data_IF_820949277484
#
_entry.id   IF_820949277484
#
_cell.length_a   1.000
_cell.length_b   1.000
_cell.length_c   1.000
_cell.angle_alpha   90.00
_cell.angle_beta   90.00
_cell.angle_gamma   90.00
#
_symmetry.space_group_name_H-M   'P 1'
#
loop_
_entity.id
_entity.type
_entity.pdbx_description
1 polymer ?
#
# COMPACT_ATOMS: atom_id res chain seq x y z
N UNK A 1 -7.90 -2.17 22.28
CA UNK A 1 -9.01 -3.01 21.40
C UNK A 1 -9.98 -1.59 21.02
N UNK A 2 -10.68 -1.24 22.12
CA UNK A 2 -11.84 -0.88 22.17
C UNK A 2 -11.62 0.81 20.78
N UNK A 3 -10.44 1.38 21.19
CA UNK A 3 -10.56 2.64 20.05
C UNK A 3 -10.37 2.17 18.85
N UNK A 4 -9.61 0.97 18.62
CA UNK A 4 -9.17 0.38 17.30
C UNK A 4 -10.54 0.16 16.44
N UNK A 5 -11.35 -0.54 17.57
CA UNK A 5 -12.77 -1.08 17.04
C UNK A 5 -13.81 -0.10 16.57
N UNK A 6 -13.70 0.70 17.08
CA UNK A 6 -14.17 2.38 17.21
C UNK A 6 -13.92 2.67 15.96
N UNK A 7 -12.87 3.17 15.64
CA UNK A 7 -12.22 3.79 14.70
C UNK A 7 -12.24 3.38 13.45
N UNK A 8 -11.75 1.92 13.94
CA UNK A 8 -12.38 0.90 12.14
C UNK A 8 -13.67 1.57 11.80
N UNK A 9 -14.87 1.51 12.18
CA UNK A 9 -16.05 1.81 12.00
C UNK A 9 -16.35 2.76 11.63
N UNK A 10 -15.64 4.36 12.02
CA UNK A 10 -15.45 5.59 11.63
C UNK A 10 -16.72 6.12 12.62
N UNK A 11 -16.65 5.42 13.74
CA UNK A 11 -17.97 6.21 15.12
C UNK A 11 -16.60 6.98 15.90
N UNK A 12 -17.74 8.21 16.26
CA UNK A 12 -16.86 8.72 17.21
C UNK A 12 -16.98 8.17 18.76
N UNK A 13 -15.79 8.63 19.40
CA UNK A 13 -16.46 8.39 20.97
C UNK A 13 -17.82 8.40 21.64
N UNK A 14 -18.47 10.12 21.12
CA UNK A 14 -19.66 10.47 21.31
C UNK A 14 -21.16 9.56 21.01
N UNK A 15 -20.74 9.31 19.54
CA UNK A 15 -21.83 7.97 19.01
C UNK A 15 -21.22 6.84 19.27
N UNK A 16 -20.43 6.27 19.93
CA UNK A 16 -20.27 4.97 20.36
C UNK A 16 -20.82 4.96 21.98
N UNK A 17 -20.43 6.27 22.31
CA UNK A 17 -21.50 6.28 24.29
C UNK A 17 -22.80 6.24 24.12
N UNK A 18 -23.87 6.89 22.80
CA UNK A 18 -25.49 6.26 22.77
C UNK A 18 -25.58 5.62 22.19
N UNK A 19 -24.67 4.10 21.59
CA UNK A 19 -25.05 3.27 21.59
C UNK A 19 -24.75 2.40 22.31
N UNK A 20 -24.12 2.50 23.02
CA UNK A 20 -24.11 1.76 24.16
C UNK A 20 -24.95 2.32 25.91
N UNK A 21 -25.55 3.35 25.64
CA UNK A 21 -26.35 3.90 26.45
C UNK A 21 -25.61 4.67 27.59
N UNK A 22 -24.39 5.04 27.49
CA UNK A 22 -23.38 5.36 28.98
C UNK A 22 -23.18 6.97 28.63
N UNK A 23 -22.29 7.33 29.58
CA UNK A 23 -21.75 9.02 29.48
C UNK A 23 -20.37 8.62 29.01
N UNK A 24 -19.90 9.50 27.80
CA UNK A 24 -18.94 9.57 26.83
C UNK A 24 -17.77 9.71 27.90
N UNK A 25 -17.98 10.27 28.83
CA UNK A 25 -16.70 10.04 29.94
C UNK A 25 -16.37 8.66 30.37
N UNK A 26 -17.29 7.83 31.01
CA UNK A 26 -17.00 6.76 31.44
C UNK A 26 -16.46 5.70 30.50
N UNK A 27 -16.84 5.84 28.86
CA UNK A 27 -16.40 5.15 27.69
C UNK A 27 -14.91 5.41 27.50
N UNK A 28 -14.51 6.95 27.67
CA UNK A 28 -13.17 7.28 27.61
C UNK A 28 -12.07 6.87 28.56
N UNK A 29 -12.43 6.70 29.95
CA UNK A 29 -12.00 5.89 31.21
C UNK A 29 -11.43 4.09 30.48
N UNK A 30 -12.92 3.74 29.78
CA UNK A 30 -12.52 2.64 28.92
C UNK A 30 -11.65 2.47 27.91
N UNK A 31 -11.60 3.25 26.89
CA UNK A 31 -10.74 3.11 26.07
C UNK A 31 -9.14 3.74 26.63
N UNK A 32 -9.08 4.72 27.48
CA UNK A 32 -8.13 5.12 28.20
C UNK A 32 -7.21 4.21 29.18
N UNK A 33 -8.00 2.97 29.13
CA UNK A 33 -7.12 2.23 30.32
C UNK A 33 -7.35 2.90 32.19
N UNK A 34 -7.98 3.89 32.04
CA UNK A 34 -8.17 4.27 33.63
C UNK A 34 -8.86 3.52 34.46
N UNK A 35 -10.32 2.94 33.58
CA UNK A 35 -11.41 2.48 34.22
C UNK A 35 -11.03 1.29 33.71
N UNK A 36 -11.06 0.04 33.91
CA UNK A 36 -11.68 -1.64 33.82
C UNK A 36 -13.01 -1.78 33.30
N UNK A 37 -13.14 -2.06 32.21
CA UNK A 37 -14.69 -2.43 31.77
C UNK A 37 -14.85 -3.62 32.47
N UNK A 38 -16.10 -3.92 32.54
CA UNK A 38 -16.80 -5.20 33.19
C UNK A 38 -16.88 -6.42 31.83
N UNK A 39 -16.53 -7.67 32.16
CA UNK A 39 -16.37 -8.37 30.89
C UNK A 39 -17.43 -8.56 30.25
N UNK A 40 -18.62 -8.08 30.45
CA UNK A 40 -20.04 -8.29 29.57
C UNK A 40 -19.74 -6.92 28.46
N UNK A 41 -19.61 -6.24 29.31
CA UNK A 41 -18.70 -4.80 28.33
C UNK A 41 -18.63 -5.12 26.29
N UNK A 42 -18.08 -6.45 27.18
CA UNK A 42 -16.99 -6.78 25.43
C UNK A 42 -17.57 -7.21 24.24
N UNK A 43 -19.09 -7.85 24.96
CA UNK A 43 -20.57 -8.06 24.12
C UNK A 43 -21.31 -7.02 23.51
N UNK A 44 -21.46 -5.90 24.81
CA UNK A 44 -22.44 -4.75 24.27
C UNK A 44 -21.33 -4.16 23.17
N UNK A 45 -20.25 -3.68 23.38
CA UNK A 45 -19.53 -3.34 22.47
C UNK A 45 -19.21 -4.03 21.01
N UNK A 46 -19.22 -5.17 21.29
CA UNK A 46 -18.93 -6.10 19.91
C UNK A 46 -20.29 -6.28 19.20
N UNK A 47 -21.49 -5.92 20.01
CA UNK A 47 -22.88 -5.73 19.45
C UNK A 47 -22.80 -4.51 18.54
N UNK A 48 -22.36 -3.43 19.11
CA UNK A 48 -23.04 -2.05 18.61
C UNK A 48 -21.27 -2.16 17.57
N UNK A 49 -19.96 -2.58 17.44
CA UNK A 49 -19.15 -2.19 16.61
C UNK A 49 -19.26 -3.41 15.49
N UNK A 50 -19.69 -4.42 15.54
CA UNK A 50 -20.05 -5.67 14.80
C UNK A 50 -18.26 -6.49 15.04
N UNK A 51 -18.31 -6.77 15.94
CA UNK A 51 -17.07 -7.51 16.13
C UNK A 51 -17.62 -8.52 17.41
N UNK A 52 -16.94 -9.79 17.11
CA UNK A 52 -17.04 -10.59 18.37
C UNK A 52 -16.22 -10.37 19.65
N UNK A 53 -16.15 -10.38 20.80
CA UNK A 53 -15.98 -10.12 21.60
C UNK A 53 -14.46 -10.16 21.99
N UNK A 54 -13.95 -11.77 21.57
CA UNK A 54 -12.76 -11.91 21.01
C UNK A 54 -11.74 -11.29 20.55
N UNK A 55 -12.26 -10.33 20.29
CA UNK A 55 -11.51 -8.71 19.32
C UNK A 55 -11.27 -8.25 20.17
N UNK A 56 -11.83 -7.76 21.43
CA UNK A 56 -11.10 -7.06 22.75
C UNK A 56 -10.49 -7.14 23.35
N UNK A 57 -9.74 -8.73 23.71
CA UNK A 57 -9.06 -9.24 24.30
C UNK A 57 -7.95 -10.08 23.52
N UNK A 58 -7.62 -9.87 22.34
CA UNK A 58 -6.14 -9.53 21.47
C UNK A 58 -5.42 -8.77 21.75
N UNK A 59 -4.28 -9.56 22.11
CA UNK A 59 -3.07 -9.02 22.84
C UNK A 59 -2.38 -8.12 21.44
N UNK A 60 -2.06 -7.14 22.08
CA UNK A 60 -0.86 -6.69 20.74
C UNK A 60 -1.11 -4.68 21.32
N UNK A 61 -0.40 -4.12 20.88
CA UNK A 61 -0.39 -2.45 21.05
C UNK A 61 -0.03 -2.50 19.51
N UNK A 62 -1.56 -1.32 19.60
CA UNK A 62 -1.76 -0.77 17.80
C UNK A 62 -0.77 0.50 17.46
N UNK A 63 -0.01 -0.09 16.18
CA UNK A 63 1.27 1.23 15.61
C UNK A 63 0.03 2.03 15.27
N UNK A 64 0.91 3.01 15.21
CA UNK A 64 0.67 4.68 14.66
C UNK A 64 1.26 4.68 13.79
N UNK A 65 0.22 5.67 12.67
CA UNK A 65 0.75 6.00 11.60
C UNK A 65 2.41 6.39 10.96
N UNK A 66 2.84 5.27 9.84
CA UNK A 66 4.06 5.53 9.33
C UNK A 66 4.26 7.03 9.59
N UNK A 67 5.68 7.53 9.66
CA UNK A 67 6.67 8.68 9.77
C UNK A 67 6.25 9.01 8.46
N UNK A 68 7.14 8.80 7.25
CA UNK A 68 7.24 9.05 6.43
C UNK A 68 6.35 9.52 5.26
N UNK A 69 4.22 9.56 6.06
CA UNK A 69 3.32 10.53 5.40
C UNK A 69 2.76 11.80 6.21
N UNK A 70 3.96 12.36 6.95
CA UNK A 70 3.50 13.28 7.68
C UNK A 70 2.84 14.52 7.34
N UNK A 71 3.09 14.92 6.20
CA UNK A 71 2.33 15.80 5.62
C UNK A 71 1.05 15.63 5.02
N UNK A 72 1.01 14.30 4.07
CA UNK A 72 -0.27 13.83 4.10
C UNK A 72 -1.11 13.92 5.43
N UNK A 73 -0.65 12.83 6.75
CA UNK A 73 -1.93 13.13 7.53
C UNK A 73 -2.08 14.67 7.71
N UNK A 74 -1.05 15.83 7.63
CA UNK A 74 -1.94 16.57 8.55
C UNK A 74 -2.81 17.24 7.64
N UNK A 75 -3.07 16.61 6.41
CA UNK A 75 -4.59 17.13 5.55
C UNK A 75 -5.67 15.89 6.20
N UNK A 76 -5.73 15.57 6.38
CA UNK A 76 -6.49 14.20 7.28
C UNK A 76 -7.69 14.57 8.01
N UNK A 77 -8.79 14.41 8.16
CA UNK A 77 -9.65 14.65 9.49
C UNK A 77 -8.90 13.64 10.47
N UNK A 78 -9.32 13.87 11.85
CA UNK A 78 -8.66 12.81 12.97
C UNK A 78 -9.17 11.34 12.27
N UNK A 79 -10.79 11.82 12.24
CA UNK A 79 -11.82 10.62 11.85
C UNK A 79 -11.27 9.93 10.56
N UNK A 80 -11.14 10.51 9.42
CA UNK A 80 -10.42 9.93 8.76
C UNK A 80 -8.97 8.70 8.78
N UNK A 81 -8.00 9.99 9.53
CA UNK A 81 -6.97 9.29 10.37
C UNK A 81 -6.83 7.83 11.12
N UNK A 82 -7.95 7.93 12.12
CA UNK A 82 -7.85 6.98 12.71
C UNK A 82 -8.73 5.69 12.29
N UNK A 83 -9.82 5.52 11.31
CA UNK A 83 -10.17 4.52 10.50
C UNK A 83 -9.55 3.78 9.76
N UNK A 84 -8.08 4.48 9.22
CA UNK A 84 -7.31 4.24 8.30
C UNK A 84 -6.15 3.63 9.15
N UNK A 85 -5.92 4.30 10.17
CA UNK A 85 -4.77 3.45 11.29
C UNK A 85 -5.36 2.51 11.38
N UNK A 86 -6.77 2.12 11.74
CA UNK A 86 -7.31 1.38 12.48
C UNK A 86 -7.45 -0.59 11.23
N UNK A 87 -7.90 0.17 10.26
CA UNK A 87 -7.83 -0.84 9.04
C UNK A 87 -6.31 -1.50 9.13
N UNK A 88 -5.26 -0.66 8.61
CA UNK A 88 -4.11 -0.85 8.45
C UNK A 88 -3.28 -2.18 9.96
N UNK A 89 -4.23 -1.69 11.04
CA UNK A 89 -4.12 -2.01 12.45
C UNK A 89 -4.37 -3.81 12.39
N UNK A 90 -5.76 -3.71 12.01
CA UNK A 90 -6.88 -4.65 12.17
C UNK A 90 -6.13 -5.79 10.91
N UNK A 91 -5.68 -5.37 9.78
CA UNK A 91 -4.96 -5.82 8.31
C UNK A 91 -4.01 -6.26 9.16
N UNK A 92 -2.38 -5.73 9.60
CA UNK A 92 -1.66 -6.37 10.27
C UNK A 92 -1.12 -7.74 11.38
N UNK A 93 -2.42 -7.49 12.00
CA UNK A 93 -3.09 -8.36 13.14
C UNK A 93 -3.53 -9.94 12.24
N UNK A 94 -4.48 -9.70 11.26
CA UNK A 94 -4.92 -10.72 10.20
C UNK A 94 -3.09 -11.39 9.22
N UNK A 95 -2.37 -10.93 9.05
CA UNK A 95 -1.36 -11.67 8.49
C UNK A 95 -0.64 -11.98 9.48
N UNK A 96 0.05 -11.25 10.77
CA UNK A 96 0.35 -12.27 11.65
C UNK A 96 -0.14 -13.36 12.25
N UNK A 97 -1.69 -13.30 11.99
CA UNK A 97 -2.22 -14.64 12.34
C UNK A 97 -1.96 -15.79 11.40
N UNK A 98 -1.85 -14.97 10.38
CA UNK A 98 -1.71 -16.09 9.24
C UNK A 98 -0.40 -16.86 9.07
N UNK A 99 0.52 -15.98 9.29
CA UNK A 99 2.02 -16.11 9.12
C UNK A 99 2.72 -17.45 10.12
N UNK A 100 1.44 -17.62 11.58
CA UNK A 100 2.02 -18.40 12.52
C UNK A 100 1.69 -19.67 11.89
N UNK A 101 1.06 -20.40 10.76
CA UNK A 101 0.84 -21.49 10.25
C UNK A 101 1.32 -21.55 8.87
N UNK A 102 1.40 -20.18 8.25
CA UNK A 102 1.98 -20.24 6.59
C UNK A 102 3.28 -19.58 6.97
N UNK A 103 4.53 -20.62 6.54
CA UNK A 103 5.26 -20.21 6.53
C UNK A 103 5.54 -19.67 5.02
N UNK A 104 6.28 -18.24 4.92
CA UNK A 104 6.61 -17.67 3.73
C UNK A 104 8.00 -17.90 3.04
N UNK A 105 7.42 -19.49 2.60
CA UNK A 105 9.24 -19.62 1.74
C UNK A 105 9.71 -18.24 0.38
N UNK A 106 10.18 -17.60 0.92
CA UNK A 106 10.97 -16.63 0.15
C UNK A 106 12.43 -17.05 0.28
N UNK A 107 12.98 -17.08 -0.57
CA UNK A 107 14.83 -16.82 0.14
C UNK A 107 15.73 -15.63 -0.59
N UNK A 108 14.57 -14.60 -0.60
CA UNK A 108 15.00 -13.14 -0.74
C UNK A 108 14.06 -12.01 0.19
N UNK A 109 14.49 -11.11 0.23
CA UNK A 109 13.46 -9.87 1.40
C UNK A 109 14.03 -8.60 0.22
N UNK A 110 13.40 -7.73 1.10
CA UNK A 110 13.34 -6.25 1.03
C UNK A 110 14.12 -5.48 1.72
N UNK A 111 15.55 -5.27 0.84
CA UNK A 111 16.77 -5.14 1.74
C UNK A 111 16.18 -3.35 2.18
N UNK A 112 17.14 -3.62 3.13
CA UNK A 112 17.44 -1.81 4.26
C UNK A 112 18.90 -1.37 3.63
N UNK A 113 19.05 0.06 2.90
CA UNK A 113 19.92 0.29 2.37
C UNK A 113 20.32 1.61 3.05
N UNK A 114 21.31 1.64 3.73
CA UNK A 114 22.11 2.86 4.05
C UNK A 114 22.60 3.46 2.72
N UNK A 115 21.87 5.03 2.37
CA UNK A 115 22.40 5.33 1.37
C UNK A 115 23.91 6.06 1.63
N UNK A 116 24.27 6.15 2.81
CA UNK A 116 25.40 6.96 3.27
C UNK A 116 26.77 6.29 3.04
N UNK A 117 26.33 4.80 3.54
CA UNK A 117 27.09 3.64 3.81
C UNK A 117 26.94 2.87 1.74
N UNK A 118 26.44 2.96 0.95
CA UNK A 118 26.36 2.72 0.24
C UNK A 118 27.72 2.95 -0.82
N UNK A 119 28.45 1.81 -1.14
CA UNK A 119 29.46 1.77 -2.18
C UNK A 119 28.88 1.56 -3.27
N UNK A 120 28.95 2.30 -4.27
CA UNK A 120 28.59 2.16 -5.73
C UNK A 120 29.88 1.75 -6.01
N UNK A 121 29.62 1.38 -7.98
CA UNK A 121 30.76 0.16 -8.91
C UNK A 121 31.99 1.63 -9.19
N UNK A 122 31.64 3.07 -8.74
CA UNK A 122 32.50 4.08 -9.13
C UNK A 122 32.90 4.45 -7.83
N UNK A 123 34.09 5.61 -8.20
CA UNK A 123 34.09 6.44 -7.15
C UNK A 123 33.41 7.27 -6.54
N UNK A 124 32.54 8.00 -7.76
CA UNK A 124 31.77 8.73 -7.70
C UNK A 124 30.44 8.59 -6.70
N UNK A 125 30.26 9.79 -6.40
CA UNK A 125 28.67 9.48 -5.54
C UNK A 125 27.59 8.46 -5.85
N UNK A 126 26.87 8.05 -5.14
CA UNK A 126 25.71 7.21 -5.44
C UNK A 126 25.08 7.63 -5.95
N UNK A 127 24.19 7.29 -6.96
CA UNK A 127 22.64 7.79 -7.17
C UNK A 127 21.88 7.24 -6.81
N UNK A 128 19.98 7.63 -6.95
CA UNK A 128 19.32 6.70 -6.72
C UNK A 128 19.11 5.43 -8.01
N UNK A 129 19.76 6.14 -9.40
CA UNK A 129 19.64 5.35 -10.47
C UNK A 129 20.42 3.73 -9.97
N UNK A 130 21.47 4.24 -9.47
CA UNK A 130 22.51 2.61 -8.97
C UNK A 130 21.71 1.84 -7.87
N UNK A 131 21.35 2.40 -6.83
CA UNK A 131 20.27 2.43 -5.95
C UNK A 131 19.23 0.85 -6.65
N UNK A 132 18.41 1.67 -7.42
CA UNK A 132 17.29 1.26 -8.47
C UNK A 132 17.91 -0.50 -8.75
N UNK A 133 19.05 0.07 -9.62
CA UNK A 133 19.46 -0.95 -10.34
C UNK A 133 20.33 -2.07 -9.66
N UNK A 134 21.10 -1.80 -8.73
CA UNK A 134 21.39 -2.45 -7.47
C UNK A 134 20.34 -3.89 -6.76
N UNK A 135 18.74 -2.90 -6.88
CA UNK A 135 18.04 -3.88 -6.12
C UNK A 135 17.36 -4.54 -7.40
N UNK A 136 17.04 -4.36 -8.39
CA UNK A 136 17.22 -5.08 -9.80
C UNK A 136 17.58 -6.47 -10.06
N UNK A 137 19.21 -5.96 -9.59
CA UNK A 137 20.12 -7.48 -9.77
C UNK A 137 20.23 -8.08 -8.58
N UNK A 138 19.71 -7.41 -7.49
CA UNK A 138 19.95 -8.70 -5.85
C UNK A 138 18.64 -9.19 -6.27
N UNK A 139 17.36 -8.72 -6.95
CA UNK A 139 16.28 -9.07 -7.39
C UNK A 139 15.95 -10.41 -8.46
N UNK A 140 17.07 -10.30 -8.99
CA UNK A 140 17.52 -11.19 -10.57
C UNK A 140 16.57 -10.37 -11.51
N UNK A 141 15.99 -9.27 -11.64
CA UNK A 141 15.22 -9.07 -12.59
C UNK A 141 16.07 -8.85 -13.55
N UNK A 142 15.31 -9.41 -14.91
CA UNK A 142 15.90 -9.01 -15.95
C UNK A 142 15.81 -7.66 -16.48
N UNK A 143 16.69 -7.28 -17.90
CA UNK A 143 16.86 -6.13 -18.78
C UNK A 143 15.49 -5.64 -19.36
N UNK A 144 14.77 -4.66 -19.22
CA UNK A 144 13.20 -4.23 -19.79
C UNK A 144 12.11 -4.57 -18.81
N UNK A 145 11.22 -4.42 -19.05
CA UNK A 145 10.03 -4.14 -18.30
C UNK A 145 9.81 -5.10 -16.72
N UNK A 146 9.28 -4.70 -15.94
CA UNK A 146 8.53 -5.47 -14.70
C UNK A 146 6.92 -6.02 -15.32
N UNK A 147 7.30 -7.54 -15.57
CA UNK A 147 5.81 -7.78 -15.49
C UNK A 147 4.59 -7.64 -15.17
N UNK A 148 5.02 -7.80 -13.62
CA UNK A 148 4.23 -7.48 -12.33
C UNK A 148 5.05 -7.04 -10.74
N UNK A 149 4.44 -6.23 -10.65
CA UNK A 149 5.29 -5.53 -9.78
C UNK A 149 4.83 -5.99 -8.24
N UNK A 150 3.37 -6.12 -8.34
CA UNK A 150 3.27 -6.96 -7.09
C UNK A 150 3.79 -8.41 -6.86
N UNK A 151 3.93 -9.05 -7.86
CA UNK A 151 4.30 -10.10 -7.92
C UNK A 151 5.92 -10.19 -7.45
N UNK A 152 6.79 -9.23 -7.82
CA UNK A 152 8.27 -9.31 -7.74
C UNK A 152 8.19 -8.78 -6.52
N UNK A 153 7.48 -8.03 -5.70
CA UNK A 153 6.86 -7.30 -4.32
C UNK A 153 7.11 -8.53 -3.61
N UNK A 154 5.96 -9.40 -3.66
CA UNK A 154 5.14 -10.73 -2.51
C UNK A 154 6.33 -11.68 -3.18
N UNK A 155 7.19 -11.68 -4.00
CA UNK A 155 8.08 -12.82 -4.08
C UNK A 155 8.88 -12.63 -3.20
N UNK A 156 9.65 -11.03 -3.09
CA UNK A 156 10.55 -10.56 -2.29
C UNK A 156 10.33 -10.15 -1.19
N UNK A 157 9.41 -10.92 -0.32
CA UNK A 157 9.11 -11.19 1.31
C UNK A 157 8.29 -9.45 1.56
N UNK A 158 7.63 -9.01 0.58
CA UNK A 158 6.37 -8.20 1.19
C UNK A 158 5.19 -8.91 0.99
N UNK A 159 4.45 -8.14 1.46
CA UNK A 159 2.26 -8.42 1.18
C UNK A 159 2.49 -7.39 1.14
N UNK A 160 1.22 -7.49 -0.66
CA UNK A 160 0.22 -6.38 -1.08
C UNK A 160 -0.73 -6.53 -0.52
N UNK A 161 -1.24 -5.77 0.25
CA UNK A 161 -3.00 -5.68 1.28
C UNK A 161 -3.61 -4.48 0.24
N UNK A 162 -4.83 -5.07 -0.26
CA UNK A 162 -5.73 -4.08 -0.77
C UNK A 162 -6.62 -3.44 0.31
N UNK A 163 -6.55 -2.30 0.09
CA UNK A 163 -7.03 -1.34 1.16
C UNK A 163 -7.77 -0.31 0.34
N UNK A 164 -9.30 0.44 1.18
CA UNK A 164 -9.98 1.12 0.67
C UNK A 164 -9.61 2.36 1.77
N UNK A 165 -9.10 2.99 1.38
CA UNK A 165 -8.64 4.24 2.65
C UNK A 165 -9.75 5.27 2.57
N UNK A 166 -10.48 5.54 1.94
CA UNK A 166 -11.79 6.33 1.94
C UNK A 166 -11.40 7.59 1.51
N UNK A 167 -10.42 7.98 0.73
CA UNK A 167 -10.31 9.14 0.24
C UNK A 167 -9.16 9.06 -0.75
N UNK A 168 -8.89 10.00 -1.37
CA UNK A 168 -8.28 10.81 -2.51
C UNK A 168 -6.74 11.36 -1.78
N UNK A 169 -6.52 11.38 -0.71
CA UNK A 169 -5.31 12.21 -0.13
C UNK A 169 -4.23 10.94 -0.03
N UNK A 170 -4.76 9.43 0.00
CA UNK A 170 -3.70 8.36 0.05
C UNK A 170 -3.69 7.41 -0.80
N UNK A 171 -2.79 6.93 -1.40
CA UNK A 171 -2.97 6.11 -3.03
C UNK A 171 -2.39 4.48 -2.11
N UNK A 172 -1.03 5.11 -0.98
CA UNK A 172 -0.57 3.68 -0.81
C UNK A 172 0.39 4.08 0.75
N UNK A 173 0.22 2.85 1.67
CA UNK A 173 1.45 3.12 2.39
C UNK A 173 1.88 2.10 2.74
N UNK A 174 3.23 1.91 3.14
CA UNK A 174 4.28 0.83 4.00
C UNK A 174 4.27 0.67 5.14
N UNK A 175 4.37 -0.62 5.69
CA UNK A 175 4.81 -0.38 6.97
C UNK A 175 5.73 -1.90 7.19
N UNK A 176 7.44 -1.81 7.48
CA UNK A 176 7.68 -2.86 8.23
C UNK A 176 7.76 -2.69 9.86
N UNK A 177 7.41 -3.78 10.14
CA UNK A 177 7.52 -4.36 11.70
C UNK A 177 8.11 -5.78 12.26
N UNK A 178 8.41 -5.81 13.28
CA UNK A 178 9.62 -6.94 13.36
C UNK A 178 8.28 -8.67 13.57
N UNK A 179 9.02 -9.42 13.01
CA UNK A 179 8.44 -10.61 12.92
C UNK A 179 7.39 -10.41 11.78
N UNK A 180 7.00 -9.44 11.16
CA UNK A 180 6.28 -9.91 9.99
C UNK A 180 7.14 -9.18 8.73
N UNK A 181 6.33 -9.83 7.62
CA UNK A 181 6.81 -8.83 6.21
C UNK A 181 6.33 -8.18 6.05
N UNK A 182 7.45 -7.16 5.15
CA UNK A 182 6.82 -5.99 4.94
C UNK A 182 5.53 -5.64 4.22
N UNK A 183 4.47 -5.13 4.46
CA UNK A 183 3.06 -5.10 4.42
C UNK A 183 3.17 -3.74 3.43
N UNK A 184 2.59 -3.73 2.04
CA UNK A 184 1.90 -2.74 1.29
C UNK A 184 0.71 -2.53 1.51
N UNK A 185 0.26 -1.37 2.19
CA UNK A 185 -1.42 -1.30 1.98
C UNK A 185 -1.88 -0.62 0.75
N UNK A 186 -2.35 -0.69 0.09
CA UNK A 186 -2.81 0.38 -1.52
C UNK A 186 -4.26 0.30 -1.96
N UNK A 187 -4.56 1.43 -2.25
CA UNK A 187 -6.02 1.47 -2.59
C UNK A 187 -6.01 0.82 -4.57
N UNK A 188 -6.55 -0.06 -4.57
CA UNK A 188 -6.59 -0.48 -5.57
C UNK A 188 -7.79 0.35 -6.71
N UNK A 189 -8.41 1.32 -6.55
CA UNK A 189 -9.08 2.17 -7.39
C UNK A 189 -8.51 2.97 -8.19
N UNK A 190 -7.07 3.36 -8.46
CA UNK A 190 -6.40 4.03 -9.32
C UNK A 190 -6.49 3.24 -10.46
N UNK A 191 -5.80 3.63 -11.20
CA UNK A 191 -5.72 3.47 -12.68
C UNK A 191 -4.03 2.07 -12.56
N UNK A 192 -4.06 1.04 -12.94
CA UNK A 192 -2.88 0.10 -12.97
C UNK A 192 -1.39 0.96 -13.10
N UNK A 193 -0.90 1.44 -13.95
CA UNK A 193 -0.02 2.29 -14.44
C UNK A 193 0.47 3.30 -13.18
N UNK A 194 -0.46 3.78 -12.24
CA UNK A 194 -0.31 4.88 -11.44
C UNK A 194 0.31 3.93 -10.07
N UNK A 195 -0.76 2.75 -9.88
CA UNK A 195 -0.56 1.56 -9.19
C UNK A 195 0.51 0.92 -8.87
N UNK A 196 1.47 0.62 -9.89
CA UNK A 196 2.47 0.36 -10.21
C UNK A 196 3.91 1.24 -9.60
N UNK A 197 3.65 2.44 -10.22
CA UNK A 197 4.67 3.29 -9.51
C UNK A 197 4.15 3.97 -8.19
N UNK A 198 2.80 3.91 -7.37
CA UNK A 198 3.09 4.36 -6.24
C UNK A 198 3.61 2.99 -5.38
N UNK A 199 3.83 1.98 -5.47
CA UNK A 199 4.34 0.44 -5.45
C UNK A 199 5.83 0.62 -5.09
N UNK A 200 6.14 1.09 -6.35
CA UNK A 200 7.93 1.37 -6.18
C UNK A 200 8.01 2.07 -5.51
N UNK A 201 7.13 3.30 -5.46
CA UNK A 201 7.54 4.48 -4.27
C UNK A 201 7.70 3.96 -2.86
N UNK A 202 6.53 3.18 -2.38
CA UNK A 202 6.31 2.76 -1.16
C UNK A 202 7.65 1.92 -1.06
N UNK A 203 7.95 0.71 -2.20
CA UNK A 203 9.34 0.27 -2.04
C UNK A 203 10.47 0.86 -1.45
N UNK A 204 10.52 2.11 -2.11
CA UNK A 204 11.47 2.59 -2.22
C UNK A 204 11.96 3.12 -0.57
N UNK A 205 10.66 3.51 0.45
CA UNK A 205 10.47 3.89 1.46
C UNK A 205 11.44 2.87 1.98
N UNK A 206 10.74 1.45 2.12
CA UNK A 206 11.10 0.18 2.56
C UNK A 206 12.50 0.04 2.50
N UNK A 207 13.19 0.25 1.26
CA UNK A 207 14.70 0.15 0.82
C UNK A 207 15.65 1.45 1.41
N UNK A 208 15.18 2.87 1.08
CA UNK A 208 16.49 3.74 1.54
C UNK A 208 15.86 4.23 2.93
N UNK A 209 14.79 4.32 3.37
CA UNK A 209 14.10 5.39 4.38
C UNK A 209 13.81 4.86 5.74
N UNK A 210 14.09 3.25 6.10
CA UNK A 210 14.19 2.90 7.32
C UNK A 210 14.87 3.14 8.37
N UNK A 211 15.94 3.68 7.95
CA UNK A 211 16.89 3.92 9.21
C UNK A 211 17.28 5.75 8.88
N UNK A 212 17.00 5.91 7.86
CA UNK A 212 17.47 7.86 7.50
C UNK A 212 16.76 8.52 8.39
N UNK A 213 17.72 9.59 8.75
CA UNK A 213 17.09 10.99 9.59
C UNK A 213 16.96 12.12 8.69
N UNK A 214 16.64 11.98 7.17
CA UNK A 214 16.23 12.52 6.52
C UNK A 214 14.60 13.61 6.65
N UNK A 215 14.46 14.84 6.11
CA UNK A 215 13.45 15.09 5.82
C UNK A 215 12.48 15.01 5.07
N UNK A 216 11.16 14.95 5.63
CA UNK A 216 10.08 14.18 4.17
C UNK A 216 10.12 14.84 3.09
N UNK A 217 10.57 15.95 2.61
CA UNK A 217 10.51 16.26 1.37
C UNK A 217 11.78 15.67 0.01
N UNK A 218 12.56 15.80 1.40
CA UNK A 218 13.62 14.94 0.32
C UNK A 218 13.19 13.27 0.15
N UNK A 219 12.39 12.64 1.05
CA UNK A 219 12.55 11.21 0.99
C UNK A 219 11.21 10.61 0.18
N UNK A 220 10.13 11.64 -0.09
CA UNK A 220 9.45 12.04 -1.08
C UNK A 220 10.09 11.96 -2.74
N UNK A 221 10.99 12.72 -2.63
CA UNK A 221 11.76 13.38 -4.20
C UNK A 221 12.34 11.76 -4.20
N UNK A 222 13.24 11.10 -3.49
CA UNK A 222 14.18 10.28 -3.60
C UNK A 222 13.18 8.83 -3.81
N UNK A 223 12.07 8.53 -3.25
CA UNK A 223 11.23 7.68 -3.11
C UNK A 223 10.51 7.74 -4.82
N UNK A 224 10.18 8.88 -5.20
CA UNK A 224 9.64 9.12 -6.84
C UNK A 224 10.80 8.75 -8.09
N UNK A 225 11.93 9.42 -7.54
CA UNK A 225 13.11 9.33 -8.16
C UNK A 225 13.65 7.75 -8.73
N UNK A 226 13.71 6.62 -7.35
CA UNK A 226 13.75 5.31 -7.45
C UNK A 226 12.26 4.58 -8.11
N UNK A 227 11.36 4.97 -8.12
CA UNK A 227 10.58 4.83 -8.42
C UNK A 227 10.53 4.34 -10.19
N UNK A 228 10.48 5.32 -10.50
CA UNK A 228 11.16 6.05 -11.92
C UNK A 228 11.98 5.08 -12.46
N UNK A 229 13.38 5.40 -11.62
CA UNK A 229 14.54 4.13 -11.90
C UNK A 229 14.58 2.93 -12.15
N UNK A 230 13.58 2.49 -10.59
CA UNK A 230 13.49 0.95 -11.11
C UNK A 230 12.52 0.51 -12.03
N UNK A 231 11.20 1.03 -12.26
CA UNK A 231 10.34 0.85 -13.22
C UNK A 231 11.11 0.98 -15.21
N UNK A 232 11.85 1.85 -14.96
CA UNK A 232 12.72 2.75 -16.28
C UNK A 232 14.10 3.03 -16.33
N UNK A 233 14.48 1.59 -16.49
CA UNK A 233 16.06 1.64 -16.07
C UNK A 233 17.09 2.66 -17.29
N UNK A 234 17.76 3.69 -17.13
CA UNK A 234 17.97 4.57 -17.92
C UNK A 234 18.76 4.08 -18.91
N UNK A 235 19.79 2.88 -18.83
CA UNK A 235 20.67 2.30 -20.35
C UNK A 235 19.53 1.73 -21.45
N UNK A 236 18.06 1.57 -21.14
CA UNK A 236 17.22 1.10 -21.67
C UNK A 236 16.20 2.44 -22.26
N UNK A 237 15.44 3.17 -21.34
CA UNK A 237 15.53 4.74 -21.65
C UNK A 237 16.03 5.63 -23.10
N UNK A 238 17.25 5.37 -22.44
CA UNK A 238 18.11 5.99 -23.66
C UNK A 238 18.13 5.82 -25.01
N UNK A 239 17.89 4.25 -25.21
CA UNK A 239 18.20 3.10 -26.40
C UNK A 239 16.71 3.46 -26.97
N UNK A 240 15.88 3.73 -26.22
CA UNK A 240 14.08 2.95 -26.72
C UNK A 240 13.57 4.59 -27.03
N UNK A 241 14.05 5.54 -26.35
CA UNK A 241 13.61 7.18 -26.91
C UNK A 241 14.17 7.96 -27.87
N UNK A 242 13.86 7.11 -29.03
CA UNK A 242 14.40 7.71 -30.50
C UNK A 242 13.55 9.51 -30.47
N UNK A 243 12.29 9.39 -29.97
CA UNK A 243 11.87 10.41 -30.75
C UNK A 243 10.92 10.73 -29.43
N UNK A 244 10.35 12.02 -28.80
CA UNK A 244 9.55 12.84 -27.94
C UNK A 244 7.93 13.35 -28.17
N UNK A 245 7.08 12.60 -28.56
CA UNK A 245 5.69 12.59 -29.28
C UNK A 245 4.48 11.42 -28.45
N UNK A 246 3.55 11.84 -28.32
CA UNK A 246 2.37 11.01 -27.44
C UNK A 246 2.59 9.60 -28.32
N UNK A 247 2.12 9.80 -29.56
CA UNK A 247 2.48 8.20 -29.96
C UNK A 247 3.27 7.54 -29.35
N UNK A 248 4.62 7.58 -29.45
CA UNK A 248 5.57 7.33 -28.56
C UNK A 248 5.71 6.93 -27.82
N UNK A 249 5.37 7.56 -26.86
CA UNK A 249 5.09 7.74 -25.30
C UNK A 249 4.22 6.77 -24.63
N UNK A 250 3.13 6.39 -25.88
CA UNK A 250 1.86 5.65 -25.61
C UNK A 250 2.36 3.95 -25.87
N UNK A 251 3.26 4.30 -26.95
CA UNK A 251 3.84 2.72 -27.15
C UNK A 251 4.68 2.02 -26.19
N UNK A 252 5.80 3.13 -25.94
CA UNK A 252 6.65 3.16 -24.50
C UNK A 252 5.84 2.95 -23.40
N UNK A 253 4.57 3.10 -23.30
CA UNK A 253 3.76 2.89 -21.93
C UNK A 253 2.93 1.39 -22.43
N UNK A 254 2.72 0.98 -23.54
CA UNK A 254 2.50 -0.54 -23.71
C UNK A 254 3.20 -1.12 -23.20
N UNK A 255 4.42 -0.95 -23.56
CA UNK A 255 5.76 -1.79 -23.78
C UNK A 255 5.73 -1.91 -21.90
N UNK A 256 6.75 -0.62 -20.95
CA UNK A 256 7.01 -0.62 -20.11
C UNK A 256 5.74 -0.80 -18.89
N UNK A 257 4.59 -0.80 -19.59
CA UNK A 257 3.05 -0.77 -18.32
C UNK A 257 3.60 0.60 -17.52
N UNK A 258 4.37 1.29 -17.68
CA UNK A 258 3.69 2.59 -16.76
C UNK A 258 3.04 4.29 -17.58
N UNK A 259 2.80 4.90 -16.82
CA UNK A 259 2.05 6.32 -17.59
C UNK A 259 3.09 6.80 -18.57
N UNK A 260 2.53 7.43 -19.45
CA UNK A 260 2.86 8.34 -20.39
C UNK A 260 3.97 9.60 -19.29
N UNK A 261 3.33 9.92 -18.19
CA UNK A 261 3.49 10.67 -17.28
C UNK A 261 5.41 10.50 -16.62
N UNK A 262 5.07 9.34 -16.30
CA UNK A 262 6.28 8.59 -15.40
C UNK A 262 7.22 8.55 -16.75
N UNK A 263 7.47 8.48 -17.91
CA UNK A 263 8.28 8.12 -19.05
C UNK A 263 8.76 9.25 -19.28
N UNK A 264 7.78 10.57 -19.54
CA UNK A 264 7.80 11.76 -19.65
C UNK A 264 9.10 12.64 -18.80
N UNK A 265 8.56 12.00 -17.27
CA UNK A 265 9.21 12.84 -16.38
C UNK A 265 10.61 12.06 -15.87
N UNK A 266 10.92 10.78 -16.30
CA UNK A 266 12.01 9.93 -16.49
C UNK A 266 12.81 10.50 -17.76
N UNK A 267 12.28 10.50 -18.82
CA UNK A 267 13.03 11.29 -19.98
C UNK A 267 13.51 12.85 -19.63
N UNK A 268 13.13 13.59 -18.40
CA UNK A 268 13.24 15.02 -17.98
C UNK A 268 14.62 14.76 -17.76
N UNK A 269 14.54 14.03 -16.30
CA UNK A 269 15.74 13.26 -15.36
C UNK A 269 16.54 13.34 -16.35
N UNK A 270 16.45 12.05 -16.86
CA UNK A 270 17.73 11.73 -17.73
C UNK A 270 18.30 12.71 -19.08
N UNK A 271 17.94 14.06 -18.67
CA UNK A 271 17.67 15.29 -19.45
C UNK A 271 18.15 15.18 -21.14
N UNK A 272 16.78 13.87 -21.40
CA UNK A 272 16.56 13.92 -22.62
C UNK A 272 15.68 14.17 -23.66
N UNK A 273 15.08 15.33 -22.86
CA UNK A 273 14.24 16.39 -23.41
C UNK A 273 14.65 17.72 -23.07
N UNK A 274 14.29 19.02 -23.47
CA UNK A 274 14.54 19.63 -22.57
C UNK A 274 13.12 20.42 -21.71
N UNK A 275 13.41 21.36 -21.19
CA UNK A 275 12.55 21.78 -20.40
C UNK A 275 11.08 22.43 -21.42
N UNK A 276 11.20 22.85 -22.33
CA UNK A 276 10.36 23.39 -23.72
C UNK A 276 9.21 22.16 -24.13
N UNK A 277 10.07 20.79 -24.52
CA UNK A 277 9.49 19.82 -24.57
C UNK A 277 8.60 19.22 -23.41
N UNK A 278 8.97 19.17 -22.15
CA UNK A 278 8.77 18.87 -21.04
C UNK A 278 7.19 19.36 -20.83
N UNK A 279 7.26 20.98 -20.81
CA UNK A 279 5.97 21.95 -20.36
C UNK A 279 5.42 21.84 -21.99
N UNK A 280 5.79 21.50 -23.07
CA UNK A 280 4.60 21.34 -24.07
C UNK A 280 3.75 19.59 -23.80
N UNK A 281 4.64 18.72 -23.73
CA UNK A 281 4.05 17.91 -22.84
C UNK A 281 3.23 18.09 -22.00
N UNK A 282 2.63 18.33 -21.11
CA UNK A 282 1.93 18.63 -20.03
C UNK A 282 1.14 19.53 -20.65
N UNK A 283 1.00 20.66 -21.51
CA UNK A 283 0.00 21.30 -22.12
C UNK A 283 -0.97 20.31 -22.74
N UNK A 284 -0.43 19.56 -23.52
CA UNK A 284 -0.88 18.64 -24.52
C UNK A 284 -1.26 17.45 -23.84
N UNK A 285 -1.02 17.03 -22.65
CA UNK A 285 -1.69 15.98 -21.37
C UNK A 285 -2.92 16.55 -21.47
N UNK A 286 -2.93 17.81 -21.17
CA UNK A 286 -3.96 18.72 -20.08
C UNK A 286 -5.17 18.95 -21.24
N UNK A 287 -4.77 19.62 -22.62
CA UNK A 287 -5.69 19.63 -23.60
C UNK A 287 -6.78 18.20 -24.14
N UNK A 288 -5.85 17.07 -23.61
CA UNK A 288 -6.52 15.98 -24.43
C UNK A 288 -7.09 15.12 -22.71
N UNK A 289 -7.16 15.85 -21.69
CA UNK A 289 -7.78 14.89 -20.38
C UNK A 289 -6.81 14.39 -19.53
N UNK A 290 -5.44 13.69 -20.40
CA UNK A 290 -4.94 12.44 -20.10
C UNK A 290 -4.07 12.79 -18.67
N UNK A 291 -4.23 13.73 -17.82
CA UNK A 291 -3.63 14.08 -16.64
C UNK A 291 -4.83 13.36 -15.63
N UNK A 292 -5.52 12.96 -15.77
CA UNK A 292 -7.14 12.18 -14.65
C UNK A 292 -6.31 10.38 -15.41
N UNK A 293 -6.82 10.28 -16.56
CA UNK A 293 -6.68 8.90 -17.15
C UNK A 293 -6.35 9.09 -18.54
N UNK A 294 -5.15 8.21 -18.39
CA UNK A 294 -4.71 8.53 -19.99
C UNK A 294 -5.31 7.16 -20.95
N UNK A 295 -4.82 6.98 -22.26
CA UNK A 295 -5.63 5.74 -23.14
C UNK A 295 -4.70 4.89 -22.45
N UNK A 296 -5.16 3.35 -23.32
CA UNK A 296 -4.42 2.21 -23.22
C UNK A 296 -3.42 1.70 -21.41
N UNK A 297 -4.27 1.79 -20.36
CA UNK A 297 -4.48 1.16 -19.43
C UNK A 297 -3.57 0.03 -19.57
N UNK A 298 -2.21 -0.33 -18.84
CA UNK A 298 -1.87 -2.18 -18.75
C UNK A 298 -2.97 -3.15 -17.71
N UNK A 299 -2.67 -4.21 -18.30
CA UNK A 299 -3.88 -4.93 -17.34
C UNK A 299 -3.22 -4.72 -16.00
N UNK A 300 -4.35 -4.80 -15.12
CA UNK A 300 -4.35 -4.81 -14.04
C UNK A 300 -3.36 -5.96 -13.02
N UNK A 301 -2.96 -5.72 -12.04
CA UNK A 301 -2.17 -6.55 -11.42
C UNK A 301 -2.92 -6.92 -10.03
N UNK A 302 -3.13 -8.48 -9.72
CA UNK A 302 -3.82 -8.71 -8.49
C UNK A 302 -2.70 -9.02 -7.22
N UNK A 303 -2.95 -8.88 -6.11
CA UNK A 303 -2.50 -9.29 -5.08
C UNK A 303 -2.41 -11.11 -4.58
N UNK A 304 -1.94 -11.93 -4.57
CA UNK A 304 -1.74 -13.29 -4.29
C UNK A 304 -1.58 -13.70 -2.91
N UNK A 305 -0.81 -13.03 -2.17
CA UNK A 305 -0.28 -13.99 -1.07
C UNK A 305 -1.31 -14.22 0.16
N UNK A 306 -2.04 -12.95 0.10
CA UNK A 306 -3.32 -13.27 1.17
C UNK A 306 -3.94 -14.47 0.64
N UNK A 307 -4.71 -14.16 -0.60
CA UNK A 307 -5.32 -15.27 -1.20
C UNK A 307 -4.47 -16.75 -0.87
N UNK A 308 -3.19 -16.98 -1.16
CA UNK A 308 -2.68 -17.92 -0.67
C UNK A 308 -2.67 -18.51 0.64
N UNK A 309 -2.45 -17.58 1.20
CA UNK A 309 -2.69 -18.12 2.68
C UNK A 309 -4.31 -18.11 3.18
N UNK A 310 -4.93 -17.72 2.81
CA UNK A 310 -6.52 -17.94 3.41
C UNK A 310 -6.82 -19.32 2.50
N UNK A 311 -6.26 -19.89 1.02
CA UNK A 311 -6.61 -21.06 0.60
C UNK A 311 -5.36 -22.03 1.09
N UNK A 312 -4.45 -21.75 1.94
CA UNK A 312 -3.88 -22.72 2.74
C UNK A 312 -4.17 -23.18 3.67
N UNK A 313 -4.70 -22.37 4.87
CA UNK A 313 -6.12 -22.43 5.68
C UNK A 313 -7.13 -23.40 5.91
N UNK A 314 -7.40 -23.37 4.55
CA UNK A 314 -9.05 -23.85 3.89
C UNK A 314 -8.44 -25.31 3.49
N UNK A 315 -7.46 -24.96 2.49
CA UNK A 315 -7.25 -26.21 1.70
C UNK A 315 -6.39 -27.82 2.77
N UNK A 316 -5.50 -26.68 3.25
CA UNK A 316 -4.11 -27.87 4.35
C UNK A 316 -4.74 -27.56 5.35
N UNK A 317 -5.53 -26.73 6.27
CA UNK A 317 -5.73 -27.12 7.64
C UNK A 317 -7.06 -27.77 7.77
N UNK A 318 -8.13 -27.28 6.51
CA UNK A 318 -9.16 -27.74 6.88
C UNK A 318 -10.39 -26.59 7.61
N UNK A 319 -9.80 -25.66 7.84
CA UNK A 319 -11.05 -24.48 8.05
C UNK A 319 -11.69 -23.59 7.61
N UNK A 320 -12.70 -24.13 8.07
CA UNK A 320 -14.27 -23.13 7.44
C UNK A 320 -14.42 -21.81 7.47
N UNK A 321 -14.85 -20.76 7.10
CA UNK A 321 -14.79 -19.56 6.99
C UNK A 321 -15.12 -18.83 8.33
N UNK A 322 -16.01 -20.17 9.61
CA UNK A 322 -16.46 -19.92 10.54
C UNK A 322 -14.81 -19.69 11.63
N UNK A 323 -14.38 -21.08 11.16
CA UNK A 323 -12.98 -21.28 11.78
C UNK A 323 -11.93 -19.92 11.16
N UNK A 324 -11.77 -19.22 10.05
CA UNK A 324 -11.28 -18.43 9.63
C UNK A 324 -11.28 -16.80 10.35
N UNK A 325 -12.93 -16.82 10.59
CA UNK A 325 -13.45 -15.62 11.26
C UNK A 325 -13.27 -15.43 12.59
N UNK A 326 -13.24 -16.58 13.16
CA UNK A 326 -12.96 -16.70 14.56
C UNK A 326 -11.50 -16.81 14.82
N UNK A 327 -10.55 -17.38 13.75
CA UNK A 327 -9.24 -16.71 13.89
C UNK A 327 -8.39 -15.78 14.17
N UNK A 328 -9.88 -14.62 13.25
CA UNK A 328 -9.14 -13.52 12.99
C UNK A 328 -10.11 -12.23 13.88
N UNK A 329 -10.57 -12.88 14.35
CA UNK A 329 -11.64 -11.97 15.37
C UNK A 329 -12.37 -11.09 14.48
N UNK A 330 -12.80 -11.67 13.56
CA UNK A 330 -14.74 -11.25 13.10
C UNK A 330 -15.43 -11.63 12.70
N UNK A 331 -16.45 -11.36 12.21
CA UNK A 331 -17.32 -11.83 12.12
C UNK A 331 -17.29 -12.78 10.62
N UNK A 332 -18.47 -13.74 10.72
CA UNK A 332 -18.37 -14.38 9.13
C UNK A 332 -18.82 -13.56 7.74
N UNK A 333 -19.65 -12.67 8.15
CA UNK A 333 -19.49 -11.80 6.62
C UNK A 333 -18.57 -10.96 6.94
N UNK A 334 -18.00 -10.23 7.61
CA UNK A 334 -16.81 -9.20 7.40
C UNK A 334 -15.67 -10.14 7.01
N UNK A 335 -15.44 -11.68 6.98
CA UNK A 335 -14.91 -12.17 6.51
C UNK A 335 -14.69 -12.62 5.00
N UNK A 336 -15.90 -13.30 5.09
CA UNK A 336 -15.98 -13.26 3.16
C UNK A 336 -16.14 -11.74 2.61
N UNK A 337 -16.24 -10.47 3.40
CA UNK A 337 -16.24 -9.50 2.43
C UNK A 337 -14.98 -9.31 2.55
N UNK A 338 -14.11 -9.29 3.37
CA UNK A 338 -12.69 -8.68 3.21
C UNK A 338 -11.89 -9.77 2.86
N UNK A 339 -11.81 -10.80 2.58
CA UNK A 339 -11.17 -11.77 1.84
C UNK A 339 -11.75 -12.70 0.95
N UNK A 340 -13.00 -11.51 0.08
CA UNK A 340 -13.64 -11.97 -0.97
C UNK A 340 -12.53 -11.18 -2.21
N UNK A 341 -11.43 -12.78 -2.50
CA UNK A 341 -10.68 -12.27 -3.72
C UNK A 341 -11.26 -11.95 -4.86
N UNK A 342 -10.68 -10.81 -4.90
CA UNK A 342 -11.57 -9.88 -5.42
C UNK A 342 -11.96 -10.03 -6.91
N UNK A 343 -13.44 -10.14 -6.87
CA UNK A 343 -14.20 -9.37 -7.96
C UNK A 343 -13.71 -8.14 -8.45
N UNK A 344 -12.93 -7.98 -9.61
CA UNK A 344 -13.33 -7.10 -10.68
C UNK A 344 -14.11 -6.53 -10.86
N UNK A 345 -14.53 -4.96 -10.06
CA UNK A 345 -15.33 -4.78 -10.16
C UNK A 345 -16.93 -4.75 -10.70
N UNK A 346 -18.22 -5.00 -9.84
CA UNK A 346 -19.13 -5.32 -10.75
C UNK A 346 -19.80 -4.22 -11.69
N UNK A 347 -19.96 -4.21 -12.95
CA UNK A 347 -20.24 -3.11 -13.56
C UNK A 347 -21.80 -2.38 -13.46
N UNK A 348 -21.41 -1.75 -12.78
CA UNK A 348 -22.92 -0.76 -12.31
C UNK A 348 -23.69 -0.58 -13.55
N UNK A 349 -24.54 -1.97 -13.83
CA UNK A 349 -25.55 -0.96 -15.03
C UNK A 349 -26.34 0.17 -14.44
N UNK A 350 -26.10 1.00 -15.30
CA UNK A 350 -27.22 2.29 -15.07
C UNK A 350 -28.06 2.05 -16.54
N UNK A 351 -29.20 1.31 -15.80
CA UNK A 351 -30.53 1.88 -16.60
C UNK A 351 -30.39 3.16 -17.21
N UNK A 352 -30.36 3.46 -18.22
CA UNK A 352 -30.20 4.67 -18.79
C UNK A 352 -31.89 4.41 -19.09
N UNK A 353 -33.08 5.73 -18.34
CA UNK A 353 -34.33 5.42 -19.01
C UNK A 353 -34.14 6.65 -19.45
#
# INVERSE_FOLDING_TARGET
MLILARDSRGVTQAQLAGLLSMGQGTLSKYETGVLVAPDEFADEAGRALNYPASFFFQAGQPYGFPPFHYRRRKKLSAKALGKIVAEMNIRRMHVRKFTTSFQLQSNRFIPEIDVDEFQGRTKAPVTIDDLARSLRESWMLPNGPIESVVEIIEENGGIVVPCDFGTDLLDAMSQRVDGLPVLFFINTNAPSDRIRHTLCHELAHMVLHTTAFKGDEEMEREADEFAGAFLLPSDEVRKQLRRFDLPHLANMKAYWKVSMASIAVRAHRLKLISDYQNKMFWIEMGKLGYRKREPNEPPRETPQMLKRMVEFHRKSLGYSDSDLANLLCMTVPEFQRMYAFETVARPSLRLVN
#
